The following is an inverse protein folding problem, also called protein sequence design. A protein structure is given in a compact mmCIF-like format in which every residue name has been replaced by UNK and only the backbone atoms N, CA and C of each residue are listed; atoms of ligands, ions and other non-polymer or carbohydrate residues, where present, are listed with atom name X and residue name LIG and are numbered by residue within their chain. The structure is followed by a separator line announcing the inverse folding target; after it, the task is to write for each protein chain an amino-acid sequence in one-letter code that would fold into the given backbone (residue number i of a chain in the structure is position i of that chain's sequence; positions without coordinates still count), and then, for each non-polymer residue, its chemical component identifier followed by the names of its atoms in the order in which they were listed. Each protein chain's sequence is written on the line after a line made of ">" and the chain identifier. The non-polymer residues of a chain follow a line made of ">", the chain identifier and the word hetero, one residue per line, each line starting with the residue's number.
data_IF_273942947513
#
_entry.id   IF_273942947513
#
_cell.length_a   1.000
_cell.length_b   1.000
_cell.length_c   1.000
_cell.angle_alpha   90.00
_cell.angle_beta   90.00
_cell.angle_gamma   90.00
#
_symmetry.space_group_name_H-M   'P 1'
#
loop_
_entity.id
_entity.type
_entity.pdbx_description
1 polymer ?
#
# COMPACT_ATOMS: atom_id res chain seq x y z
N UNK A 1 -16.84 12.29 -27.71
CA UNK A 1 -16.63 10.91 -27.64
C UNK A 1 -15.67 10.51 -27.75
N UNK A 2 -14.63 10.09 -26.38
CA UNK A 2 -13.73 9.61 -26.28
C UNK A 2 -13.86 8.16 -26.09
N UNK A 3 -12.51 7.39 -26.98
CA UNK A 3 -12.89 6.15 -27.67
C UNK A 3 -12.25 5.38 -26.17
N UNK A 4 -13.01 4.57 -25.67
CA UNK A 4 -12.25 3.72 -24.60
C UNK A 4 -11.64 2.37 -25.40
N UNK A 5 -10.12 1.76 -24.45
CA UNK A 5 -9.03 1.27 -25.06
C UNK A 5 -9.02 0.02 -23.39
N UNK A 6 -10.56 -0.67 -23.86
CA UNK A 6 -10.00 -1.81 -22.42
C UNK A 6 -9.07 -2.51 -22.79
N UNK A 7 -7.55 -2.38 -22.17
CA UNK A 7 -6.76 -3.46 -21.94
C UNK A 7 -7.01 -4.94 -21.58
N UNK A 8 -7.30 -5.85 -22.75
CA UNK A 8 -8.45 -7.12 -22.23
C UNK A 8 -6.85 -7.81 -22.11
N UNK A 9 -6.83 -8.88 -20.96
CA UNK A 9 -5.83 -10.22 -20.70
C UNK A 9 -4.72 -10.88 -20.92
N UNK A 10 -3.81 -10.34 -20.65
CA UNK A 10 -2.40 -11.46 -20.21
C UNK A 10 -1.96 -10.57 -19.36
N UNK A 11 -1.63 -10.72 -17.89
CA UNK A 11 -1.02 -10.11 -16.93
C UNK A 11 -0.33 -8.63 -17.67
N UNK A 12 -1.46 -7.65 -17.21
CA UNK A 12 0.04 -6.35 -16.91
C UNK A 12 0.70 -6.76 -16.02
N UNK A 13 1.55 -6.79 -16.08
CA UNK A 13 2.87 -6.96 -15.09
C UNK A 13 2.72 -5.70 -14.37
N UNK A 14 2.72 -5.93 -12.71
CA UNK A 14 2.57 -4.65 -11.79
C UNK A 14 4.01 -4.66 -11.62
N UNK A 15 4.94 -5.04 -12.58
CA UNK A 15 5.93 -4.49 -13.21
C UNK A 15 5.97 -3.54 -14.02
N UNK A 16 4.84 -2.96 -14.69
CA UNK A 16 4.75 -1.55 -15.40
C UNK A 16 4.67 -0.46 -14.56
N UNK A 17 4.81 -0.74 -13.13
CA UNK A 17 4.58 0.77 -12.11
C UNK A 17 5.97 0.95 -11.97
N UNK A 18 7.43 1.06 -12.31
CA UNK A 18 8.45 1.23 -12.14
C UNK A 18 9.01 2.32 -13.17
N UNK A 19 8.51 3.81 -12.65
CA UNK A 19 9.29 4.92 -13.56
C UNK A 19 10.82 4.43 -12.65
N UNK A 20 11.51 4.53 -13.33
CA UNK A 20 13.54 4.68 -13.31
C UNK A 20 13.92 5.24 -12.06
N UNK A 21 13.46 5.90 -11.09
CA UNK A 21 13.41 6.00 -9.93
C UNK A 21 13.08 5.51 -8.62
N UNK A 22 12.61 3.97 -8.70
CA UNK A 22 11.79 3.26 -7.24
C UNK A 22 13.03 1.95 -6.74
N UNK A 23 13.66 2.71 -6.24
CA UNK A 23 14.31 2.45 -4.87
C UNK A 23 13.74 0.92 -3.87
N UNK A 24 12.11 0.42 -4.45
CA UNK A 24 11.42 -0.27 -3.76
C UNK A 24 10.46 -1.20 -4.66
N UNK A 25 10.21 -2.39 -4.06
CA UNK A 25 9.21 -3.07 -4.71
C UNK A 25 8.05 -3.18 -3.73
N UNK A 26 7.18 -2.89 -4.24
CA UNK A 26 5.59 -2.88 -3.33
C UNK A 26 4.95 -4.27 -3.73
N UNK A 27 4.12 -5.28 -2.79
CA UNK A 27 3.48 -5.82 -2.56
C UNK A 27 2.33 -5.85 -1.90
N UNK A 28 0.83 -6.49 -2.41
CA UNK A 28 0.01 -5.94 -1.59
C UNK A 28 -0.94 -7.42 -1.58
N UNK A 29 -1.45 -7.27 -0.42
CA UNK A 29 -2.21 -8.74 -0.43
C UNK A 29 -3.14 -7.97 0.84
N UNK A 30 -4.55 -9.25 0.58
CA UNK A 30 -5.49 -9.64 1.25
C UNK A 30 -5.44 -10.92 2.10
N UNK A 31 -5.22 -11.20 3.59
CA UNK A 31 -5.65 -11.93 4.05
C UNK A 31 -6.72 -12.02 4.56
N UNK A 32 -7.42 -13.44 4.90
CA UNK A 32 -8.56 -13.23 5.45
C UNK A 32 -8.92 -14.85 5.76
N UNK A 33 -9.17 -15.45 7.09
CA UNK A 33 -9.16 -16.58 7.83
C UNK A 33 -8.20 -17.81 7.33
N UNK A 34 -6.95 -17.17 7.45
CA UNK A 34 -5.82 -17.96 7.75
C UNK A 34 -5.36 -18.10 6.14
N UNK A 35 -5.93 -17.57 5.87
CA UNK A 35 -5.17 -17.33 4.21
C UNK A 35 -4.75 -16.27 3.66
N UNK A 36 -3.38 -15.74 2.74
CA UNK A 36 -3.23 -15.06 2.17
C UNK A 36 -2.90 -14.91 0.70
N UNK A 37 -4.27 -13.87 0.01
CA UNK A 37 -3.70 -14.07 -1.05
C UNK A 37 -3.33 -12.64 -1.29
N UNK A 38 -1.88 -12.58 -2.30
CA UNK A 38 -1.43 -11.79 -3.15
C UNK A 38 -1.85 -11.27 -4.37
N UNK A 39 -1.68 -9.95 -4.64
CA UNK A 39 -2.59 -9.23 -5.94
C UNK A 39 -2.49 -9.76 -7.12
N UNK A 40 -0.92 -10.07 -7.08
CA UNK A 40 0.01 -10.87 -8.01
C UNK A 40 -0.28 -12.29 -8.30
N UNK A 41 -0.95 -12.75 -7.61
CA UNK A 41 -1.87 -14.29 -7.83
C UNK A 41 -2.79 -14.48 -8.64
N UNK A 42 -2.88 -15.64 -9.31
CA UNK A 42 -4.21 -15.96 -10.77
C UNK A 42 -5.32 -15.71 -9.53
N UNK A 43 -5.72 -15.75 -8.40
CA UNK A 43 -6.57 -15.43 -7.90
C UNK A 43 -7.87 -14.34 -8.00
N UNK A 44 -6.69 -13.54 -8.65
CA UNK A 44 -7.58 -12.06 -8.54
C UNK A 44 -7.22 -11.73 -10.31
N UNK A 45 -8.36 -11.43 -10.64
CA UNK A 45 -9.25 -10.66 -11.61
C UNK A 45 -8.45 -9.10 -12.07
N UNK A 46 -7.28 -8.90 -12.77
CA UNK A 46 -7.09 -6.97 -12.44
C UNK A 46 -7.02 -7.02 -13.74
N UNK A 47 -7.85 -5.49 -14.12
CA UNK A 47 -7.88 -4.60 -15.06
C UNK A 47 -7.26 -3.08 -14.36
N UNK A 48 -6.95 -2.50 -15.53
CA UNK A 48 -5.90 -1.34 -15.23
C UNK A 48 -6.09 -0.28 -16.11
N UNK A 49 -5.94 1.10 -15.63
CA UNK A 49 -6.58 2.28 -16.67
C UNK A 49 -5.36 3.46 -16.15
N UNK A 50 -4.65 3.19 -17.33
CA UNK A 50 -3.85 5.01 -17.16
C UNK A 50 -4.23 5.49 -17.99
N UNK A 51 -4.29 6.93 -17.27
CA UNK A 51 -4.59 8.22 -18.10
C UNK A 51 -3.36 8.67 -19.04
N UNK A 52 -3.26 8.99 -20.17
CA UNK A 52 -1.90 9.30 -21.32
C UNK A 52 -1.70 10.62 -20.53
N UNK A 53 -0.64 11.02 -19.89
CA UNK A 53 -0.06 12.15 -19.82
C UNK A 53 -0.63 12.91 -18.15
N UNK A 54 -1.40 11.64 -17.98
CA UNK A 54 -1.69 11.64 -16.04
C UNK A 54 -0.37 10.88 -14.92
N UNK A 55 -0.44 11.55 -14.09
CA UNK A 55 0.26 10.91 -12.91
C UNK A 55 -1.15 10.05 -12.40
N UNK A 56 -1.76 10.07 -12.64
CA UNK A 56 -2.63 9.25 -11.84
C UNK A 56 -2.69 7.66 -12.49
N UNK A 57 -2.55 6.63 -12.01
CA UNK A 57 -2.97 5.62 -12.46
C UNK A 57 -3.92 4.80 -11.52
N UNK A 58 -5.20 3.80 -12.10
CA UNK A 58 -6.13 2.94 -10.98
C UNK A 58 -6.31 1.43 -11.84
N UNK A 59 -6.46 0.61 -10.57
CA UNK A 59 -6.12 -0.51 -10.91
C UNK A 59 -7.45 -0.93 -9.93
N UNK A 60 -8.18 -2.24 -10.67
CA UNK A 60 -9.05 -2.84 -9.67
C UNK A 60 -8.92 -4.36 -10.36
N UNK A 61 -8.86 -5.02 -8.73
CA UNK A 61 -8.62 -6.39 -8.71
C UNK A 61 -9.80 -6.78 -8.28
N UNK A 62 -10.53 -8.31 -8.39
CA UNK A 62 -11.52 -8.81 -7.64
C UNK A 62 -11.25 -10.58 -7.45
N UNK A 63 -10.87 -10.43 -6.17
CA UNK A 63 -10.81 -11.82 -5.60
C UNK A 63 -12.02 -12.91 -5.95
N UNK A 64 -12.26 -13.53 -6.84
CA UNK A 64 -13.45 -14.13 -6.93
C UNK A 64 -14.16 -15.08 -5.72
N UNK A 65 -12.97 -15.82 -4.92
CA UNK A 65 -13.58 -16.77 -4.25
C UNK A 65 -14.02 -16.05 -2.69
N UNK A 66 -13.40 -14.69 -2.41
CA UNK A 66 -13.94 -13.84 -1.35
C UNK A 66 -14.85 -12.65 -1.72
N UNK A 67 -15.24 -12.71 -2.85
CA UNK A 67 -16.22 -11.53 -3.45
C UNK A 67 -15.42 -10.46 -2.44
N UNK A 68 -14.43 -9.91 -2.71
CA UNK A 68 -13.67 -8.77 -2.24
C UNK A 68 -12.90 -8.25 -3.43
N UNK A 69 -13.72 -6.73 -3.92
CA UNK A 69 -13.06 -6.03 -5.08
C UNK A 69 -12.13 -4.90 -4.42
N UNK A 70 -10.99 -4.80 -4.70
CA UNK A 70 -9.77 -3.78 -4.38
C UNK A 70 -9.26 -3.01 -5.84
N UNK A 71 -10.22 -1.12 -5.25
CA UNK A 71 -10.07 -0.15 -6.46
C UNK A 71 -8.38 0.27 -5.69
N UNK A 72 -7.15 0.65 -6.48
CA UNK A 72 -5.99 0.92 -6.03
C UNK A 72 -6.03 2.78 -6.81
N UNK A 73 -5.66 3.47 -6.61
CA UNK A 73 -5.38 4.84 -7.32
C UNK A 73 -4.11 5.05 -7.17
N UNK A 74 -3.31 5.07 -7.74
CA UNK A 74 -2.02 5.88 -7.80
C UNK A 74 -1.55 6.57 -8.21
N UNK A 75 -1.01 7.93 -7.34
CA UNK A 75 -0.55 9.04 -7.70
C UNK A 75 0.65 9.80 -7.29
N UNK A 76 1.13 9.52 -8.14
CA UNK A 76 2.55 10.23 -8.04
C UNK A 76 2.75 11.73 -7.75
N UNK A 77 3.11 12.76 -6.69
CA UNK A 77 3.31 13.74 -6.63
C UNK A 77 4.70 14.35 -6.94
N UNK A 78 4.94 14.58 -7.90
CA UNK A 78 6.66 15.39 -8.18
C UNK A 78 7.03 16.19 -7.30
N UNK A 79 6.01 17.57 -6.81
CA UNK A 79 6.66 18.63 -6.10
C UNK A 79 7.14 17.86 -5.09
N UNK A 80 6.13 16.94 -4.26
CA UNK A 80 6.30 16.54 -2.67
C UNK A 80 7.44 15.39 -2.97
N UNK A 81 7.75 14.93 -3.98
CA UNK A 81 9.07 13.29 -4.46
C UNK A 81 8.27 12.54 -3.37
N UNK A 82 6.89 12.07 -3.42
CA UNK A 82 5.46 11.10 -2.93
C UNK A 82 5.09 10.45 -3.66
N UNK A 83 4.56 9.43 -3.72
CA UNK A 83 3.48 8.67 -3.87
C UNK A 83 2.65 8.29 -2.89
N UNK A 84 0.99 8.45 -3.41
CA UNK A 84 0.05 8.25 -2.70
C UNK A 84 -0.53 7.35 -3.25
N UNK A 85 -0.73 6.20 -2.64
CA UNK A 85 -1.88 5.16 -3.00
C UNK A 85 -3.19 5.29 -1.94
N UNK A 86 -4.54 5.66 -2.91
CA UNK A 86 -5.83 5.25 -1.94
C UNK A 86 -6.30 3.70 -2.70
N UNK A 87 -6.35 3.34 -1.40
CA UNK A 87 -7.33 1.95 -1.59
C UNK A 87 -9.10 1.76 -1.15
N UNK A 88 -9.31 1.63 -2.08
CA UNK A 88 -11.11 1.07 -1.64
C UNK A 88 -11.43 -0.19 -1.94
N UNK A 89 -11.54 -0.58 -0.36
CA UNK A 89 -12.11 -2.31 -0.64
C UNK A 89 -13.88 -1.98 -0.57
N UNK A 90 -14.01 -3.13 -1.11
CA UNK A 90 -15.50 -3.22 -1.01
C UNK A 90 -15.90 -4.97 -0.64
N UNK A 91 -16.79 -5.03 -0.09
CA UNK A 91 -16.98 -6.59 0.14
C UNK A 91 -18.22 -6.93 -1.01
N UNK A 92 -18.45 -7.58 -1.53
CA UNK A 92 -19.42 -8.02 -3.02
C UNK A 92 -20.32 -9.34 -2.14
N UNK A 93 -19.86 -9.99 -0.78
CA UNK A 93 -20.67 -10.93 -0.32
C UNK A 93 -21.70 -10.48 0.62
N UNK A 94 -22.95 -11.16 0.65
CA UNK A 94 -23.63 -11.68 1.74
C UNK A 94 -23.06 -11.31 3.15
N UNK A 95 -21.84 -11.61 3.30
CA UNK A 95 -20.92 -12.08 5.12
C UNK A 95 -20.42 -11.19 5.27
N UNK A 96 -20.69 -11.20 6.56
CA UNK A 96 -19.79 -9.73 7.42
C UNK A 96 -17.71 -10.47 7.39
N UNK A 97 -17.29 -9.89 6.60
CA UNK A 97 -15.80 -10.08 6.36
C UNK A 97 -14.49 -9.55 7.37
N UNK A 98 -13.48 -9.80 8.00
CA UNK A 98 -12.63 -9.70 9.06
C UNK A 98 -11.49 -9.97 7.87
N UNK A 99 -11.33 -8.69 7.62
CA UNK A 99 -9.33 -8.65 6.45
C UNK A 99 -8.27 -8.25 7.10
N UNK A 100 -7.19 -8.33 6.82
CA UNK A 100 -6.18 -7.77 6.68
C UNK A 100 -5.59 -7.65 5.48
N UNK A 101 -5.55 -6.04 5.23
CA UNK A 101 -4.66 -5.48 4.27
C UNK A 101 -3.21 -5.62 4.74
N UNK A 102 -2.37 -6.50 3.74
CA UNK A 102 -0.97 -6.46 4.12
C UNK A 102 -0.39 -5.74 2.73
N UNK A 103 0.73 -4.93 3.27
CA UNK A 103 1.80 -4.22 2.42
C UNK A 103 2.95 -4.97 2.57
N UNK A 104 3.95 -5.20 1.25
CA UNK A 104 5.27 -5.52 1.34
C UNK A 104 6.35 -5.16 1.23
N UNK A 105 7.42 -3.99 1.29
CA UNK A 105 8.16 -3.48 0.65
C UNK A 105 9.77 -4.03 1.30
N UNK A 106 10.07 -4.24 0.11
CA UNK A 106 11.29 -4.95 -0.33
C UNK A 106 12.15 -3.80 -0.89
N UNK A 107 13.17 -3.09 -0.60
CA UNK A 107 14.39 -2.14 -1.21
C UNK A 107 15.18 -2.94 -1.91
N UNK A 108 15.46 -2.15 -3.34
CA UNK A 108 16.31 -2.89 -4.39
C UNK A 108 17.28 -2.23 -4.96
N UNK A 109 18.49 -2.11 -4.66
CA UNK A 109 19.71 -1.55 -5.34
C UNK A 109 20.60 -1.35 -3.77
N UNK A 110 22.20 -0.97 -4.76
CA UNK A 110 23.74 -0.94 -3.68
C UNK A 110 23.72 0.48 -3.14
N UNK A 111 22.77 0.49 -1.77
CA UNK A 111 23.03 1.60 -1.01
C UNK A 111 24.16 1.22 -0.20
N UNK A 112 24.93 1.79 0.84
CA UNK A 112 26.00 1.90 1.44
C UNK A 112 25.84 0.93 2.93
N UNK A 113 25.02 1.65 3.08
CA UNK A 113 23.71 2.02 4.65
C UNK A 113 22.72 1.55 4.63
N UNK A 114 21.62 0.36 4.93
CA UNK A 114 20.49 0.43 4.93
C UNK A 114 19.97 0.18 6.42
N UNK A 115 18.88 1.10 7.28
CA UNK A 115 18.57 0.87 8.21
C UNK A 115 17.44 1.02 7.98
N UNK A 116 16.09 0.19 8.43
CA UNK A 116 14.59 0.65 8.55
C UNK A 116 14.30 0.67 9.67
N UNK A 117 13.84 1.46 10.63
CA UNK A 117 13.26 1.22 11.81
C UNK A 117 11.90 1.96 12.14
N UNK A 118 11.17 2.07 12.94
CA UNK A 118 9.76 2.58 13.13
C UNK A 118 9.61 3.40 14.01
N UNK A 119 8.81 4.49 13.66
CA UNK A 119 8.27 5.05 14.91
C UNK A 119 6.77 4.83 15.07
N UNK A 120 6.29 4.16 16.22
CA UNK A 120 5.58 4.07 17.07
C UNK A 120 4.69 4.94 17.31
N UNK A 121 5.12 6.19 17.64
CA UNK A 121 4.27 7.23 17.98
C UNK A 121 3.87 8.00 16.46
N UNK A 122 4.43 8.17 15.42
CA UNK A 122 3.87 8.19 14.14
C UNK A 122 3.45 7.19 13.04
N UNK A 123 3.21 5.72 13.80
CA UNK A 123 2.81 5.26 13.03
C UNK A 123 3.63 5.10 11.48
N UNK A 124 4.83 4.84 11.79
CA UNK A 124 5.38 5.24 10.23
C UNK A 124 6.97 4.29 10.28
N UNK A 125 6.60 3.50 9.13
CA UNK A 125 8.04 3.04 8.88
C UNK A 125 9.57 3.83 8.04
N UNK A 126 10.80 4.13 8.64
CA UNK A 126 11.41 4.75 7.66
C UNK A 126 13.05 3.79 7.46
N UNK A 127 12.95 4.09 6.22
CA UNK A 127 13.96 3.15 5.57
C UNK A 127 15.24 4.86 4.82
N UNK A 128 16.44 4.51 5.88
CA UNK A 128 17.50 5.08 5.55
C UNK A 128 18.40 4.30 4.30
N UNK A 129 18.71 4.98 3.90
CA UNK A 129 19.80 4.52 3.06
C UNK A 129 20.83 5.90 2.51
N UNK A 130 21.61 6.67 2.58
CA UNK A 130 22.30 7.63 2.22
C UNK A 130 22.59 7.72 0.61
N UNK A 131 22.36 8.54 0.55
CA UNK A 131 21.91 10.14 1.23
C UNK A 131 20.34 10.29 1.26
N UNK A 132 19.73 9.04 0.88
CA UNK A 132 17.97 8.95 0.93
C UNK A 132 17.76 8.19 1.75
N UNK A 133 16.27 9.21 2.54
CA UNK A 133 15.70 8.49 3.44
C UNK A 133 13.64 8.77 3.10
N UNK A 134 13.21 7.51 3.16
CA UNK A 134 12.59 7.60 2.80
C UNK A 134 10.95 6.84 3.98
N UNK A 135 10.30 7.58 4.01
CA UNK A 135 9.48 7.29 5.00
C UNK A 135 8.07 6.52 4.22
N UNK A 136 7.45 5.36 5.24
CA UNK A 136 6.07 4.93 4.87
C UNK A 136 5.09 4.85 5.86
N UNK A 137 4.03 5.04 5.35
CA UNK A 137 2.79 5.42 6.50
C UNK A 137 1.61 5.13 5.80
N UNK A 138 0.51 4.93 6.64
CA UNK A 138 -0.81 5.11 6.21
C UNK A 138 -2.06 5.18 6.99
N UNK A 139 -2.53 5.44 6.41
CA UNK A 139 -4.41 5.87 7.28
C UNK A 139 -5.31 5.48 6.62
N UNK A 140 -6.48 4.67 7.32
CA UNK A 140 -7.44 3.60 6.95
C UNK A 140 -8.37 4.17 7.51
N UNK A 141 -9.81 4.91 7.08
CA UNK A 141 -11.23 5.15 7.58
C UNK A 141 -11.82 4.04 7.97
N UNK A 142 -11.87 4.74 9.88
CA UNK A 142 -12.33 3.27 10.99
C UNK A 142 -11.52 2.29 10.71
N UNK A 143 -10.23 2.33 10.58
CA UNK A 143 -9.31 1.31 10.82
C UNK A 143 -8.69 1.31 11.93
N UNK A 144 -8.62 0.37 12.25
CA UNK A 144 -7.65 0.05 13.60
C UNK A 144 -6.05 0.62 13.04
N UNK A 145 -5.17 0.62 14.47
CA UNK A 145 -3.85 0.94 14.12
C UNK A 145 -3.13 -0.46 13.30
N UNK A 146 -2.40 0.07 12.67
CA UNK A 146 -1.57 -0.73 11.68
C UNK A 146 -0.72 -1.07 12.49
N UNK A 147 0.02 -2.79 12.41
CA UNK A 147 0.77 -3.66 13.32
C UNK A 147 1.86 -2.86 11.64
N UNK A 148 3.33 -2.72 12.59
CA UNK A 148 4.54 -2.46 11.65
C UNK A 148 5.60 -3.31 12.03
N UNK A 149 6.39 -3.54 11.14
CA UNK A 149 7.66 -4.28 11.68
C UNK A 149 8.85 -4.42 10.44
N UNK A 150 9.79 -4.12 10.54
CA UNK A 150 11.09 -4.32 10.14
C UNK A 150 11.74 -5.12 9.70
N UNK A 151 12.42 -6.12 8.84
CA UNK A 151 13.19 -7.43 8.60
C UNK A 151 12.98 -8.08 7.75
N UNK A 152 13.11 -9.69 7.86
CA UNK A 152 12.66 -10.54 6.62
C UNK A 152 11.53 -11.02 6.81
N UNK A 153 10.74 -10.87 5.42
CA UNK A 153 9.10 -11.17 5.79
C UNK A 153 9.33 -12.39 6.70
N UNK A 154 9.92 -13.66 6.28
CA UNK A 154 9.83 -15.40 6.84
C UNK A 154 9.97 -14.82 8.76
N UNK A 155 10.44 -13.73 9.25
CA UNK A 155 10.70 -13.51 10.40
C UNK A 155 9.44 -12.85 11.16
N UNK A 156 9.15 -11.45 10.06
CA UNK A 156 8.16 -10.71 10.96
C UNK A 156 6.64 -10.93 10.76
N UNK A 157 6.31 -11.83 9.57
CA UNK A 157 5.19 -12.21 8.82
C UNK A 157 4.70 -13.86 9.41
N UNK A 158 3.48 -13.97 9.96
CA UNK A 158 2.17 -14.97 10.15
C UNK A 158 1.61 -15.68 9.26
N UNK A 159 1.48 -16.22 7.87
CA UNK A 159 0.40 -16.30 7.37
C UNK A 159 -0.75 -16.78 8.05
N UNK A 160 -0.45 -17.85 9.13
CA UNK A 160 -1.84 -18.50 9.77
C UNK A 160 -2.12 -17.33 10.60
N UNK A 161 -1.70 -16.65 10.83
CA UNK A 161 -2.25 -15.68 12.14
C UNK A 161 -2.56 -14.40 11.62
N UNK A 162 -2.33 -14.21 10.48
CA UNK A 162 -1.61 -12.99 9.45
C UNK A 162 -1.69 -11.83 10.51
N UNK A 163 -0.64 -11.56 11.44
CA UNK A 163 -0.21 -10.48 12.38
C UNK A 163 1.54 -10.41 11.89
N UNK A 164 2.15 -9.42 12.11
CA UNK A 164 3.30 -9.08 12.27
C UNK A 164 3.26 -9.75 13.70
N UNK A 165 5.29 -10.23 14.07
CA UNK A 165 5.74 -10.20 15.23
C UNK A 165 6.47 -9.08 15.66
N UNK A 166 6.52 -9.16 17.31
CA UNK A 166 7.10 -7.87 17.61
C UNK A 166 8.38 -7.64 17.07
N UNK A 167 8.44 -6.60 16.12
CA UNK A 167 9.85 -6.30 15.75
C UNK A 167 11.11 -5.95 16.63
N UNK A 168 12.05 -5.72 16.56
CA UNK A 168 13.22 -4.54 17.04
C UNK A 168 12.51 -3.48 16.46
N UNK A 169 12.72 -2.56 17.34
CA UNK A 169 12.35 -0.67 16.42
C UNK A 169 13.50 -0.54 14.98
N UNK A 170 14.52 -1.11 15.14
CA UNK A 170 15.37 -0.71 13.76
C UNK A 170 16.22 -2.21 13.61
N UNK A 171 16.77 -2.37 12.25
CA UNK A 171 17.30 -3.74 11.72
C UNK A 171 17.53 -3.20 10.46
N UNK A 172 18.99 -3.54 10.46
CA UNK A 172 19.98 -3.60 9.09
C UNK A 172 18.73 -4.51 8.07
N UNK A 173 18.59 -4.07 6.88
CA UNK A 173 17.90 -4.60 5.79
C UNK A 173 17.31 -3.71 5.09
N UNK A 174 16.32 -4.17 4.52
CA UNK A 174 15.72 -4.31 3.52
C UNK A 174 14.22 -3.99 3.03
N UNK A 175 13.65 -4.86 4.20
CA UNK A 175 12.30 -5.06 3.97
C UNK A 175 11.47 -4.70 5.47
N UNK A 176 10.28 -4.50 5.10
CA UNK A 176 9.29 -3.85 6.08
C UNK A 176 7.96 -4.40 5.53
N UNK A 177 7.01 -4.30 6.51
CA UNK A 177 5.44 -5.17 6.56
C UNK A 177 4.91 -3.84 7.44
N UNK A 178 3.25 -4.04 6.67
CA UNK A 178 2.15 -3.05 7.27
C UNK A 178 1.19 -4.22 7.41
N UNK A 179 0.43 -3.89 8.34
CA UNK A 179 -0.91 -5.12 8.11
C UNK A 179 -1.94 -3.89 9.20
N UNK A 180 -2.71 -3.70 8.48
CA UNK A 180 -4.42 -3.01 8.61
C UNK A 180 -5.27 -4.17 8.68
N UNK A 181 -6.35 -4.04 9.84
CA UNK A 181 -7.00 -4.82 10.21
C UNK A 181 -8.32 -3.85 9.44
N UNK A 182 -9.05 -4.69 9.01
CA UNK A 182 -10.41 -4.27 8.17
C UNK A 182 -11.70 -5.02 8.16
N UNK A 183 -12.96 -4.45 8.93
CA UNK A 183 -14.28 -5.07 9.26
C UNK A 183 -15.17 -4.26 8.13
N UNK A 184 -16.11 -5.56 7.06
CA UNK A 184 -16.68 -4.87 6.16
C UNK A 184 -17.84 -6.05 6.11
N UNK A 185 -19.05 -4.91 6.54
CA UNK A 185 -20.17 -5.69 6.17
C UNK A 185 -20.50 -5.84 5.23
N UNK A 186 -21.42 -6.91 4.92
CA UNK A 186 -22.10 -6.96 3.47
C UNK A 186 -22.46 -6.11 2.41
N UNK A 187 -21.74 -6.00 1.42
CA UNK A 187 -21.94 -4.67 0.54
C UNK A 187 -21.59 -3.74 0.58
N UNK A 188 -20.79 -3.29 1.97
CA UNK A 188 -20.10 -2.01 2.63
C UNK A 188 -18.94 -1.63 1.83
N UNK A 189 -18.01 -0.28 1.56
CA UNK A 189 -17.13 -0.38 0.75
C UNK A 189 -16.11 0.53 1.99
N UNK A 190 -15.21 0.54 2.57
CA UNK A 190 -14.28 1.08 3.17
C UNK A 190 -13.06 1.71 2.14
N UNK A 191 -12.27 2.21 2.91
CA UNK A 191 -10.99 2.78 2.18
C UNK A 191 -9.90 3.42 2.76
N UNK A 192 -9.00 3.36 2.27
CA UNK A 192 -7.44 4.12 3.57
C UNK A 192 -6.45 4.20 2.38
N UNK A 193 -5.41 5.53 2.75
CA UNK A 193 -4.38 5.21 2.24
C UNK A 193 -3.03 4.98 3.02
N UNK A 194 -2.07 4.75 1.89
CA UNK A 194 -0.58 4.67 2.16
C UNK A 194 -0.08 5.34 1.02
N UNK A 195 1.30 6.10 1.76
CA UNK A 195 2.02 7.50 1.31
C UNK A 195 3.12 6.55 1.63
N UNK A 196 4.18 7.13 0.52
CA UNK A 196 5.86 7.03 0.36
C UNK A 196 6.23 8.23 0.26
N UNK A 197 7.10 8.66 0.93
CA UNK A 197 7.80 10.00 0.90
C UNK A 197 9.54 9.69 0.89
N UNK A 198 10.17 10.75 -0.02
CA UNK A 198 11.58 10.36 -0.18
C UNK A 198 11.88 11.68 0.39
N UNK A 199 13.31 12.03 0.91
CA UNK A 199 13.64 13.08 1.05
C UNK A 199 15.40 13.44 1.93
N UNK A 200 16.26 13.71 2.03
CA UNK A 200 17.03 13.71 2.68
C UNK A 200 17.29 13.61 4.31
N UNK A 201 16.41 14.23 4.68
CA UNK A 201 16.62 14.51 6.33
C UNK A 201 14.98 13.85 6.88
N UNK A 202 15.09 13.22 7.87
CA UNK A 202 13.60 13.45 8.72
C UNK A 202 12.96 14.29 8.84
N UNK A 203 13.20 15.55 9.20
CA UNK A 203 12.67 16.74 9.40
C UNK A 203 11.56 16.79 7.70
N UNK A 204 12.43 16.40 7.23
CA UNK A 204 11.74 17.24 5.27
C UNK A 204 10.72 15.91 5.38
N UNK A 205 11.01 14.70 5.93
CA UNK A 205 9.76 13.71 5.26
C UNK A 205 8.62 13.72 6.48
N UNK A 206 8.99 14.07 7.55
CA UNK A 206 7.81 14.05 8.56
C UNK A 206 6.86 15.35 8.44
N UNK A 207 7.70 16.76 7.68
CA UNK A 207 6.88 17.80 7.87
C UNK A 207 6.03 17.39 6.28
N UNK A 208 5.79 16.98 5.66
CA UNK A 208 5.31 15.80 4.41
C UNK A 208 4.28 15.32 4.67
N UNK A 209 4.62 14.28 5.90
CA UNK A 209 4.07 13.10 6.58
C UNK A 209 2.59 13.78 7.36
N UNK A 210 3.19 14.99 7.85
CA UNK A 210 1.65 15.86 8.94
C UNK A 210 1.13 16.87 7.97
N UNK A 211 1.70 17.02 6.32
CA UNK A 211 0.52 17.85 5.56
C UNK A 211 -0.22 16.48 5.25
N UNK A 212 0.23 15.55 4.74
CA UNK A 212 -0.73 14.10 4.46
C UNK A 212 -1.78 13.76 5.36
N UNK A 213 -1.47 13.84 7.06
CA UNK A 213 -2.39 13.23 7.28
C UNK A 213 -3.40 14.20 7.65
N UNK A 214 -2.94 15.65 7.90
CA UNK A 214 -4.40 16.73 8.01
C UNK A 214 -4.94 16.54 6.61
N UNK A 215 -4.41 16.12 5.55
CA UNK A 215 -5.02 16.53 4.30
C UNK A 215 -6.36 15.82 4.18
N UNK A 216 -7.61 16.51 4.29
CA UNK A 216 -8.92 16.00 3.91
C UNK A 216 -9.31 15.62 2.68
N UNK A 217 -8.32 15.37 1.59
CA UNK A 217 -8.40 15.12 0.26
C UNK A 217 -8.99 13.63 0.40
N UNK A 218 -8.33 12.52 1.12
CA UNK A 218 -9.58 10.91 1.69
C UNK A 218 -10.96 11.32 1.62
N UNK A 219 -11.44 12.32 1.99
CA UNK A 219 -13.00 12.18 1.43
C UNK A 219 -13.79 12.89 0.49
N UNK A 220 -12.84 13.76 -0.13
CA UNK A 220 -13.01 14.66 -1.22
C UNK A 220 -12.69 13.39 -2.72
N UNK A 221 -11.76 12.72 -2.75
CA UNK A 221 -11.27 11.54 -3.83
C UNK A 221 -12.71 10.19 -4.03
N UNK A 222 -13.21 9.96 -2.93
CA UNK A 222 -14.39 8.97 -2.44
C UNK A 222 -15.95 9.51 -3.10
N UNK A 223 -15.75 11.11 -2.48
CA UNK A 223 -16.83 11.41 -3.68
C UNK A 223 -17.14 11.63 -5.41
N UNK A 224 -16.05 12.00 -5.69
CA UNK A 224 -15.81 12.03 -7.05
C UNK A 224 -15.89 10.88 -7.90
N UNK A 225 -15.30 9.85 -7.23
CA UNK A 225 -15.12 8.67 -7.84
C UNK A 225 -16.58 7.56 -7.66
N UNK A 226 -17.32 7.74 -7.04
CA UNK A 226 -19.20 7.61 -6.67
C UNK A 226 -19.79 8.19 -7.30
#
# INVERSE_FOLDING_TARGET
>A
MNRLILLNSKHPSMFAFQKKNHHFLKKFAVWLGGKCSWLNSSEWEMSSKQERGSDLSIVVAFHKQWNIQLTILQEYKKEESSFVYTFIFKNQSEENLNIKFVVHQQRFGTVSSKVAFISPLRQTIMHYGSPILTLLATNFFKGKESQLAVGKREKIWSEKSGNLAVSPLCQSGHESMMVTSLQLAPWQETYGRIWEINGTSEEEVLMKHDKQIRSNHLKQVTKQIL
#
